data_IF_677678101270
#
_entry.id   IF_677678101270
#
_cell.length_a   1.000
_cell.length_b   1.000
_cell.length_c   1.000
_cell.angle_alpha   90.00
_cell.angle_beta   90.00
_cell.angle_gamma   90.00
#
_symmetry.space_group_name_H-M   'P 1'
#
loop_
_entity.id
_entity.type
_entity.pdbx_description
1 polymer ?
#
# COMPACT_ATOMS: atom_id res chain seq x y z
N UNK A 1 -12.22 5.81 0.76
CA UNK A 1 -12.15 5.28 1.92
C UNK A 1 -10.92 5.82 2.95
N UNK A 2 -11.59 6.70 4.16
CA UNK A 2 -10.73 7.65 5.07
C UNK A 2 -10.01 6.53 5.71
N UNK A 3 -9.07 6.65 6.46
CA UNK A 3 -7.84 6.35 7.59
C UNK A 3 -8.86 5.46 8.33
N UNK A 4 -8.10 4.67 8.84
CA UNK A 4 -8.82 3.61 9.59
C UNK A 4 -7.64 3.83 10.98
N UNK A 5 -8.59 3.74 11.90
CA UNK A 5 -7.93 3.21 13.08
C UNK A 5 -7.65 4.54 14.15
N UNK A 6 -8.04 5.72 13.55
CA UNK A 6 -7.52 6.60 14.21
C UNK A 6 -6.28 7.64 13.58
N UNK A 7 -5.77 7.02 12.67
CA UNK A 7 -4.62 7.55 11.93
C UNK A 7 -4.85 8.48 11.10
N UNK A 8 -3.82 9.19 10.32
CA UNK A 8 -3.74 10.54 9.26
C UNK A 8 -4.04 9.86 8.27
N UNK A 9 -3.56 8.16 7.76
CA UNK A 9 -3.19 7.52 6.47
C UNK A 9 -1.75 7.51 5.70
N UNK A 10 -1.75 6.39 4.52
CA UNK A 10 -0.09 6.20 4.19
C UNK A 10 0.20 7.74 3.50
N UNK A 11 -1.05 8.69 3.12
CA UNK A 11 -0.43 9.39 1.92
C UNK A 11 0.54 11.03 2.86
N UNK A 12 -0.34 11.12 3.73
CA UNK A 12 0.10 12.48 4.80
C UNK A 12 1.42 11.59 5.77
N UNK A 13 1.47 10.31 6.05
CA UNK A 13 2.69 9.84 6.65
C UNK A 13 4.10 9.70 5.36
N UNK A 14 3.37 9.04 4.53
CA UNK A 14 4.74 9.26 3.17
C UNK A 14 5.09 10.46 3.24
N UNK A 15 4.39 11.86 3.18
CA UNK A 15 4.52 13.26 2.92
C UNK A 15 5.40 13.92 3.78
N UNK A 16 5.11 13.52 5.47
CA UNK A 16 5.80 13.87 6.37
C UNK A 16 7.27 12.89 6.42
N UNK A 17 7.28 11.40 6.22
CA UNK A 17 8.64 11.13 5.81
C UNK A 17 9.38 11.64 4.89
N UNK A 18 9.07 12.10 3.98
CA UNK A 18 9.63 12.79 2.37
C UNK A 18 10.36 13.89 2.63
N UNK A 19 9.53 14.34 3.67
CA UNK A 19 9.69 16.18 4.07
C UNK A 19 11.14 15.93 4.98
N UNK A 20 11.24 15.08 5.84
CA UNK A 20 12.04 14.72 7.31
C UNK A 20 13.58 14.31 6.63
N UNK A 21 13.08 13.49 5.27
CA UNK A 21 14.42 12.90 5.14
C UNK A 21 14.83 13.92 3.61
N UNK A 22 14.39 15.23 3.50
CA UNK A 22 14.83 15.92 2.58
C UNK A 22 14.30 15.65 0.99
N UNK A 23 13.65 14.49 0.67
CA UNK A 23 13.07 14.23 -0.42
C UNK A 23 11.98 15.00 -1.05
N UNK A 24 12.01 15.49 -2.13
CA UNK A 24 10.96 16.44 -2.98
C UNK A 24 9.72 15.93 -3.70
N UNK A 25 8.71 15.98 -3.09
CA UNK A 25 7.50 15.19 -3.88
C UNK A 25 6.84 16.06 -4.49
N UNK A 26 6.54 15.88 -5.92
CA UNK A 26 5.53 16.30 -7.00
C UNK A 26 4.26 15.69 -6.86
N UNK A 27 3.06 16.00 -6.47
CA UNK A 27 2.15 15.68 -6.51
C UNK A 27 1.25 16.25 -8.30
N UNK A 28 1.42 15.27 -9.25
CA UNK A 28 0.64 15.16 -10.34
C UNK A 28 -0.63 16.11 -10.34
N UNK A 29 -1.34 17.14 -11.36
CA UNK A 29 -2.00 17.82 -11.62
C UNK A 29 -3.11 17.05 -12.09
N UNK A 30 -4.28 17.40 -11.64
CA UNK A 30 -5.80 16.24 -11.94
C UNK A 30 -5.41 14.62 -11.18
N UNK A 31 -4.28 14.52 -10.11
CA UNK A 31 -4.29 13.23 -9.82
C UNK A 31 -6.08 12.43 -8.85
N UNK A 32 -6.52 13.40 -8.84
CA UNK A 32 -7.99 13.07 -8.03
C UNK A 32 -8.77 12.20 -9.57
N UNK A 33 -8.52 12.63 -10.46
CA UNK A 33 -9.82 12.36 -11.63
C UNK A 33 -8.31 10.86 -12.25
N UNK A 34 -8.01 10.32 -11.75
CA UNK A 34 -7.08 9.12 -12.35
C UNK A 34 -7.01 7.76 -11.30
N UNK A 35 -7.01 6.52 -12.10
CA UNK A 35 -7.23 5.59 -10.94
C UNK A 35 -6.22 4.73 -11.60
N UNK A 36 -6.05 3.49 -10.91
CA UNK A 36 -5.08 2.51 -11.17
C UNK A 36 -5.69 1.12 -11.87
N UNK A 37 -6.91 1.84 -12.02
CA UNK A 37 -7.83 0.66 -13.35
C UNK A 37 -8.19 -0.69 -12.74
N UNK A 38 -7.92 -0.60 -11.49
CA UNK A 38 -7.85 -2.15 -10.63
C UNK A 38 -9.86 -2.47 -10.63
N UNK A 39 -10.41 -1.40 -10.20
CA UNK A 39 -12.11 -1.08 -10.31
C UNK A 39 -12.23 -2.14 -11.65
N UNK A 40 -11.97 -1.22 -12.82
CA UNK A 40 -12.70 -1.95 -13.96
C UNK A 40 -12.23 -3.08 -14.44
N UNK A 41 -11.11 -3.58 -14.28
CA UNK A 41 -10.32 -4.54 -14.62
C UNK A 41 -11.42 -5.47 -13.84
N UNK A 42 -11.60 -5.83 -12.27
CA UNK A 42 -11.96 -6.63 -11.65
C UNK A 42 -13.47 -6.92 -12.18
N UNK A 43 -14.28 -5.86 -12.22
CA UNK A 43 -15.23 -6.04 -12.80
C UNK A 43 -15.97 -6.21 -14.49
N UNK A 44 -14.77 -6.33 -15.04
CA UNK A 44 -14.61 -6.66 -16.73
C UNK A 44 -15.50 -5.43 -17.47
N UNK A 45 -15.00 -4.33 -17.33
CA UNK A 45 -15.75 -3.08 -17.94
C UNK A 45 -14.08 -2.67 -18.87
N UNK A 46 -13.95 -3.54 -19.94
CA UNK A 46 -13.00 -3.29 -20.98
C UNK A 46 -12.63 -1.91 -21.41
N UNK A 47 -13.74 -1.60 -22.17
CA UNK A 47 -13.91 0.37 -22.48
C UNK A 47 -13.36 1.37 -21.46
N UNK A 48 -13.98 1.06 -20.28
CA UNK A 48 -13.17 1.99 -19.32
C UNK A 48 -12.06 2.05 -18.93
N UNK A 49 -11.52 1.02 -18.54
CA UNK A 49 -9.84 0.47 -18.12
C UNK A 49 -9.10 0.97 -19.32
N UNK A 50 -9.42 0.78 -20.85
CA UNK A 50 -8.71 0.90 -21.88
C UNK A 50 -8.92 2.62 -21.81
N UNK A 51 -9.48 3.88 -21.87
CA UNK A 51 -9.86 5.18 -21.49
C UNK A 51 -8.86 5.49 -20.74
N UNK A 52 -8.81 5.02 -19.23
CA UNK A 52 -8.83 5.43 -18.12
C UNK A 52 -7.23 4.89 -18.00
N UNK A 53 -6.21 3.63 -18.66
CA UNK A 53 -5.22 3.06 -19.10
C UNK A 53 -4.24 4.45 -19.79
N UNK A 54 -5.11 4.68 -21.00
CA UNK A 54 -4.64 5.83 -21.91
C UNK A 54 -4.04 7.30 -21.14
N UNK A 55 -5.38 7.44 -20.47
CA UNK A 55 -5.00 8.80 -19.66
C UNK A 55 -4.13 8.59 -18.50
N UNK A 56 -4.28 7.73 -17.97
CA UNK A 56 -3.32 7.10 -17.04
C UNK A 56 -1.48 7.02 -17.05
N UNK A 57 -1.53 7.07 -18.44
CA UNK A 57 -0.33 6.65 -18.71
C UNK A 57 0.52 7.77 -19.13
N UNK A 58 -0.29 8.64 -20.33
CA UNK A 58 0.34 10.19 -20.58
C UNK A 58 -0.32 11.02 -19.86
N UNK A 59 -0.74 11.29 -18.62
CA UNK A 59 -0.86 12.32 -17.55
C UNK A 59 0.41 12.09 -16.77
N UNK A 60 1.04 10.40 -16.46
CA UNK A 60 1.79 10.47 -15.41
C UNK A 60 3.63 10.26 -16.07
N UNK A 61 3.36 10.04 -17.22
CA UNK A 61 3.81 10.47 -18.67
C UNK A 61 4.52 11.96 -18.63
N UNK A 62 3.56 12.90 -18.40
CA UNK A 62 4.11 14.23 -18.55
C UNK A 62 4.26 14.49 -17.12
N UNK A 63 3.64 13.80 -16.19
CA UNK A 63 4.12 14.74 -14.14
C UNK A 63 5.61 14.01 -14.25
N UNK A 64 6.20 13.31 -14.83
CA UNK A 64 7.54 12.13 -14.68
C UNK A 64 8.63 13.10 -15.27
N UNK A 65 8.32 13.76 -16.38
CA UNK A 65 9.12 14.56 -17.20
C UNK A 65 9.55 13.65 -18.27
N UNK A 66 8.56 12.37 -19.03
CA UNK A 66 9.25 11.60 -19.42
C UNK A 66 10.25 10.47 -18.92
N UNK A 67 9.44 10.21 -18.02
CA UNK A 67 9.91 8.85 -17.11
C UNK A 67 10.82 9.11 -16.31
N UNK A 68 11.60 10.12 -16.46
CA UNK A 68 12.67 10.59 -15.27
C UNK A 68 12.86 10.68 -13.83
N UNK A 69 11.54 10.69 -13.38
CA UNK A 69 11.25 10.86 -12.09
C UNK A 69 10.68 9.15 -11.70
N UNK A 70 10.18 8.76 -10.99
CA UNK A 70 9.58 7.31 -10.34
C UNK A 70 7.81 8.15 -9.98
N UNK A 71 7.29 7.03 -10.39
CA UNK A 71 5.47 7.06 -9.48
C UNK A 71 5.45 6.52 -8.31
N UNK A 72 5.93 7.11 -7.32
CA UNK A 72 5.40 6.47 -6.28
C UNK A 72 3.69 5.99 -5.76
N UNK A 73 3.48 5.27 -5.12
CA UNK A 73 2.29 4.46 -5.00
C UNK A 73 2.27 4.28 -3.31
N UNK A 74 0.99 5.14 -2.51
CA UNK A 74 0.69 4.71 -1.58
C UNK A 74 0.09 3.46 -1.10
N UNK A 75 -0.53 2.66 -2.47
CA UNK A 75 -1.27 1.58 -1.99
C UNK A 75 -0.68 0.57 -2.68
N UNK A 76 -0.13 -0.70 -2.58
CA UNK A 76 0.70 -1.44 -3.38
C UNK A 76 -0.30 -2.45 -4.52
N UNK A 77 -2.00 -2.14 -3.98
CA UNK A 77 -2.88 -2.67 -5.13
C UNK A 77 -3.00 -1.61 -6.57
N UNK A 78 -2.75 -0.35 -5.67
CA UNK A 78 -2.57 0.54 -7.36
C UNK A 78 -0.98 0.39 -7.84
N UNK A 79 0.15 0.36 -7.00
CA UNK A 79 1.31 -0.31 -7.87
C UNK A 79 0.92 -1.41 -8.91
N UNK A 80 0.52 -2.57 -8.36
CA UNK A 80 0.52 -3.50 -8.83
C UNK A 80 -0.60 -3.19 -10.25
N UNK A 81 -1.86 -2.70 -10.36
CA UNK A 81 -2.72 -1.99 -10.85
C UNK A 81 -1.85 -0.55 -12.09
N UNK A 82 -0.99 -0.13 -11.51
CA UNK A 82 -0.70 0.69 -12.39
C UNK A 82 0.71 -0.28 -13.63
N UNK A 83 1.20 -1.47 -13.07
CA UNK A 83 2.50 -1.81 -13.43
C UNK A 83 1.84 -2.97 -14.63
N UNK A 84 0.34 -3.51 -14.12
CA UNK A 84 -0.90 -4.33 -15.00
C UNK A 84 -1.26 -3.03 -16.56
N UNK A 85 -1.36 -2.02 -16.28
CA UNK A 85 -1.51 -1.25 -17.08
C UNK A 85 -0.78 -0.85 -17.97
N UNK A 86 0.31 -0.52 -17.84
CA UNK A 86 1.73 -0.99 -18.37
C UNK A 86 2.22 -1.63 -19.27
N UNK A 87 2.61 -3.00 -18.95
CA UNK A 87 2.41 -4.12 -19.38
C UNK A 87 1.12 -4.70 -20.19
N UNK A 88 -0.11 -3.89 -20.38
CA UNK A 88 -0.81 -4.19 -20.94
C UNK A 88 -1.27 -3.51 -22.32
N UNK A 89 -0.69 -2.05 -22.44
CA UNK A 89 -0.56 -1.14 -23.27
C UNK A 89 0.12 -1.56 -24.41
N UNK A 90 1.18 -3.03 -23.95
CA UNK A 90 2.48 -3.11 -25.14
C UNK A 90 3.70 -2.48 -24.31
N UNK A 91 4.60 -3.07 -25.51
CA UNK A 91 5.67 -2.59 -25.43
C UNK A 91 5.79 -0.71 -26.63
N UNK A 92 4.72 -0.30 -26.10
CA UNK A 92 4.18 0.88 -27.12
C UNK A 92 5.74 2.14 -26.32
N UNK A 93 6.25 2.14 -26.99
CA UNK A 93 7.41 3.46 -27.06
C UNK A 93 6.94 4.71 -26.87
N UNK A 94 6.01 4.77 -26.59
CA UNK A 94 5.14 6.25 -26.24
C UNK A 94 5.66 6.57 -24.81
N UNK A 95 6.08 5.39 -23.81
CA UNK A 95 6.03 5.35 -22.10
C UNK A 95 7.13 4.90 -22.15
N UNK A 96 8.35 4.80 -22.44
CA UNK A 96 9.93 4.40 -22.23
C UNK A 96 10.48 4.08 -20.83
N UNK A 97 10.44 5.32 -20.06
CA UNK A 97 10.72 5.58 -18.91
C UNK A 97 10.03 5.43 -17.85
N UNK A 98 8.72 5.33 -18.14
CA UNK A 98 7.42 5.29 -16.65
C UNK A 98 7.92 4.09 -16.22
N UNK A 99 8.14 4.61 -14.71
CA UNK A 99 8.41 3.46 -13.45
C UNK A 99 7.69 3.80 -12.48
N UNK A 100 6.83 2.74 -11.87
CA UNK A 100 6.07 2.43 -10.96
C UNK A 100 6.49 1.72 -9.45
N UNK A 101 6.71 2.40 -8.17
CA UNK A 101 7.57 2.33 -7.15
C UNK A 101 6.30 1.98 -6.03
N UNK A 102 5.78 0.99 -5.37
CA UNK A 102 5.47 0.87 -4.37
C UNK A 102 6.37 1.72 -2.97
N UNK A 103 5.62 2.51 -2.24
CA UNK A 103 5.86 3.24 -1.01
C UNK A 103 6.87 2.73 -0.16
N UNK A 104 6.60 1.55 -0.09
CA UNK A 104 7.23 0.74 0.97
C UNK A 104 8.36 0.15 0.43
N UNK A 105 8.64 0.12 -1.04
CA UNK A 105 10.32 -0.33 -1.35
C UNK A 105 10.53 0.90 -1.46
N UNK A 106 10.48 2.54 -1.74
CA UNK A 106 10.60 3.39 -1.74
C UNK A 106 11.27 4.19 -0.87
N UNK A 107 10.30 4.15 0.18
CA UNK A 107 10.63 4.14 1.48
C UNK A 107 11.71 3.31 2.11
N UNK A 108 12.13 2.29 2.12
CA UNK A 108 13.03 1.84 2.73
C UNK A 108 14.33 1.84 1.86
N UNK A 109 14.40 2.18 0.48
CA UNK A 109 15.38 2.57 -0.25
C UNK A 109 15.65 3.95 -0.17
N UNK A 110 15.42 4.57 0.24
CA UNK A 110 15.39 6.30 -0.08
C UNK A 110 15.24 6.93 1.29
N UNK A 111 14.34 6.86 2.13
CA UNK A 111 13.76 7.41 2.92
C UNK A 111 14.25 6.76 4.41
N UNK A 112 14.27 5.58 4.49
CA UNK A 112 14.46 4.95 6.14
C UNK A 112 16.27 5.48 6.36
N UNK A 113 16.89 4.97 5.42
CA UNK A 113 18.70 5.18 5.99
C UNK A 113 18.70 7.00 5.93
N UNK A 114 18.08 7.65 5.73
CA UNK A 114 18.22 9.47 6.28
C UNK A 114 17.62 9.60 7.42
N UNK A 115 16.52 8.31 8.54
CA UNK A 115 15.48 8.54 9.45
C UNK A 115 16.41 8.20 10.34
N UNK A 116 16.36 9.08 11.52
CA UNK A 116 16.50 8.43 13.13
C UNK A 116 15.43 7.84 13.94
N UNK A 117 15.24 6.48 13.92
CA UNK A 117 13.77 5.98 14.59
C UNK A 117 14.31 6.20 16.19
N UNK A 118 13.49 6.96 16.87
CA UNK A 118 13.29 7.16 18.04
C UNK A 118 12.81 6.71 19.14
N UNK A 119 11.94 5.78 18.64
CA UNK A 119 11.15 5.24 19.60
C UNK A 119 10.63 3.85 18.94
N UNK A 120 10.38 2.80 19.49
CA UNK A 120 10.03 1.83 19.03
C UNK A 120 8.77 1.09 19.95
N UNK A 121 7.77 0.17 19.26
CA UNK A 121 7.28 -0.66 19.71
C UNK A 121 7.42 -1.98 20.19
N UNK A 122 6.92 -2.02 21.08
CA UNK A 122 7.20 -3.79 21.85
C UNK A 122 6.74 -5.14 20.95
N UNK A 123 5.49 -4.89 20.28
CA UNK A 123 5.72 -5.76 19.42
C UNK A 123 4.10 -5.33 18.26
N UNK A 124 4.56 -5.89 17.29
CA UNK A 124 3.68 -5.65 15.99
C UNK A 124 3.00 -6.90 15.23
N UNK A 125 1.50 -6.89 15.35
CA UNK A 125 0.89 -7.52 14.37
C UNK A 125 0.96 -6.78 12.69
N UNK A 126 1.45 -7.50 11.87
CA UNK A 126 2.26 -7.72 10.40
C UNK A 126 1.29 -8.42 9.57
N UNK A 127 -0.12 -7.74 8.45
CA UNK A 127 -0.59 -8.22 7.47
C UNK A 127 0.09 -7.80 6.23
N UNK A 128 0.97 -8.45 5.62
CA UNK A 128 1.15 -8.44 4.51
C UNK A 128 0.18 -8.64 3.48
N UNK A 129 0.15 -7.88 1.76
CA UNK A 129 -1.19 -8.27 1.20
C UNK A 129 -0.49 -8.87 0.47
N UNK A 130 -1.92 -9.46 -0.65
CA UNK A 130 -1.29 -10.04 -1.78
C UNK A 130 -1.15 -9.59 -2.82
N UNK A 131 -0.76 -8.07 -3.10
CA UNK A 131 -0.44 -7.40 -3.99
C UNK A 131 1.07 -6.72 -3.66
N UNK A 132 1.53 -6.54 -1.93
CA UNK A 132 3.00 -6.91 -1.91
C UNK A 132 3.66 -8.01 -2.36
N UNK A 133 3.08 -8.99 -1.98
CA UNK A 133 3.82 -10.47 -2.26
C UNK A 133 4.00 -10.16 -3.63
N UNK A 134 2.96 -10.40 -4.77
CA UNK A 134 3.23 -9.95 -6.23
C UNK A 134 4.35 -8.96 -6.91
N UNK A 135 4.79 -7.74 -5.89
CA UNK A 135 5.36 -7.10 -6.46
C UNK A 135 6.85 -7.31 -5.66
N UNK A 136 7.01 -8.19 -4.72
CA UNK A 136 7.63 -8.67 -3.84
C UNK A 136 8.32 -8.05 -2.86
N UNK A 137 7.39 -6.90 -2.34
CA UNK A 137 7.72 -5.67 -1.41
C UNK A 137 7.64 -6.48 -0.01
N UNK A 138 7.57 -7.52 -0.05
CA UNK A 138 7.26 -8.20 1.38
C UNK A 138 8.75 -7.75 2.16
N UNK A 139 9.76 -8.08 1.65
CA UNK A 139 11.09 -7.88 2.22
C UNK A 139 11.12 -6.37 2.86
N UNK A 140 10.65 -5.53 1.99
CA UNK A 140 11.22 -3.87 2.36
C UNK A 140 10.11 -4.14 3.97
N UNK A 141 8.62 -4.44 3.60
CA UNK A 141 7.48 -4.15 4.49
C UNK A 141 7.86 -4.41 6.01
N UNK A 142 8.36 -6.13 5.91
CA UNK A 142 9.26 -6.81 6.66
C UNK A 142 10.38 -5.54 7.32
N UNK A 143 11.68 -5.02 6.65
CA UNK A 143 12.76 -4.03 7.20
C UNK A 143 11.93 -3.38 7.69
N UNK A 144 10.74 -2.46 7.30
CA UNK A 144 10.25 -1.23 7.99
C UNK A 144 9.90 -1.62 9.60
N UNK A 145 8.73 -2.76 9.31
CA UNK A 145 8.15 -3.36 10.61
C UNK A 145 9.72 -3.59 11.90
N UNK A 146 10.57 -4.11 10.91
CA UNK A 146 11.65 -4.66 11.80
C UNK A 146 12.11 -3.20 13.07
N UNK A 147 12.37 -1.85 11.99
CA UNK A 147 12.86 -0.80 12.33
C UNK A 147 12.18 0.02 13.33
N UNK A 148 10.47 -0.36 13.13
CA UNK A 148 9.63 0.46 13.94
C UNK A 148 8.93 -0.21 15.34
N UNK A 149 9.09 -1.76 15.52
CA UNK A 149 9.11 -2.82 16.16
C UNK A 149 10.05 -3.78 17.05
N UNK A 150 10.20 -4.00 18.24
CA UNK A 150 11.04 -4.94 18.83
C UNK A 150 10.38 -6.50 18.22
N UNK A 151 9.58 -6.33 18.24
CA UNK A 151 8.79 -8.09 17.73
C UNK A 151 7.89 -7.80 16.40
N UNK A 152 7.99 -8.43 15.33
CA UNK A 152 7.38 -8.43 14.44
C UNK A 152 6.28 -9.84 14.16
N UNK A 153 5.09 -9.82 14.35
CA UNK A 153 4.76 -10.89 14.21
C UNK A 153 3.24 -11.19 12.95
N UNK A 154 4.14 -12.15 12.12
CA UNK A 154 3.08 -12.65 10.81
C UNK A 154 2.06 -13.76 11.35
N UNK A 155 0.82 -13.52 11.25
CA UNK A 155 0.62 -15.14 11.72
C UNK A 155 0.63 -16.10 10.66
N UNK A 156 0.95 -18.04 11.49
CA UNK A 156 1.35 -18.60 10.54
C UNK A 156 0.15 -18.93 9.35
N UNK A 157 -1.35 -19.12 9.64
CA UNK A 157 -2.16 -18.81 8.74
C UNK A 157 -2.17 -17.75 7.72
N UNK A 158 -1.15 -17.00 7.63
CA UNK A 158 -1.91 -15.32 6.88
C UNK A 158 -1.69 -15.95 5.44
N UNK A 159 -2.80 -14.91 4.92
CA UNK A 159 -3.54 -15.21 3.17
C UNK A 159 -4.02 -14.18 2.73
N UNK A 160 -4.86 -13.76 1.89
CA UNK A 160 -5.34 -13.00 1.26
C UNK A 160 -6.77 -12.71 2.30
N UNK A 161 -6.33 -11.25 2.58
CA UNK A 161 -8.14 -10.55 3.48
C UNK A 161 -9.30 -10.87 2.72
N UNK A 162 -9.64 -10.82 1.42
CA UNK A 162 -10.49 -11.17 0.53
C UNK A 162 -11.13 -9.95 0.62
N UNK A 163 -10.90 -8.81 0.78
CA UNK A 163 -11.48 -7.74 0.67
C UNK A 163 -11.76 -7.31 -0.84
N UNK A 164 -10.87 -7.12 -1.29
CA UNK A 164 -10.73 -6.72 -2.89
C UNK A 164 -11.70 -5.84 -3.30
N UNK A 165 -10.97 -4.98 -3.26
CA UNK A 165 -11.87 -3.41 -3.26
C UNK A 165 -13.07 -3.17 -2.51
N UNK A 166 -14.19 -3.17 -3.25
CA UNK A 166 -15.71 -2.55 -2.52
C UNK A 166 -16.21 -3.94 -2.36
N UNK A 167 -15.44 -5.70 -2.88
CA UNK A 167 -16.03 -6.50 -2.49
C UNK A 167 -16.62 -7.24 -1.46
N UNK A 168 -15.12 -6.65 0.07
CA UNK A 168 -15.99 -6.97 1.35
C UNK A 168 -16.64 -6.13 1.84
N UNK A 169 -17.11 -5.14 1.35
CA UNK A 169 -18.28 -3.91 1.59
C UNK A 169 -19.61 -4.80 0.81
N UNK A 170 -19.70 -5.08 -0.08
CA UNK A 170 -20.68 -5.86 -0.47
C UNK A 170 -21.05 -7.44 0.01
N UNK A 171 -19.98 -7.98 0.20
CA UNK A 171 -19.87 -9.73 0.59
C UNK A 171 -19.17 -9.50 1.89
N UNK A 172 -19.52 -9.12 2.93
CA UNK A 172 -18.21 -9.23 4.19
C UNK A 172 -18.03 -10.87 4.33
N UNK A 173 -18.72 -11.47 4.30
CA UNK A 173 -18.61 -12.91 4.68
C UNK A 173 -17.80 -13.82 3.95
N UNK A 174 -16.88 -13.05 2.95
CA UNK A 174 -15.70 -13.55 2.15
C UNK A 174 -14.94 -13.14 2.73
N UNK A 175 -14.86 -12.04 3.37
CA UNK A 175 -14.06 -11.74 4.18
C UNK A 175 -13.77 -12.27 5.56
N UNK A 176 -14.51 -12.38 5.94
CA UNK A 176 -14.76 -13.09 7.86
C UNK A 176 -14.33 -14.73 7.39
N UNK A 177 -14.96 -15.60 6.32
CA UNK A 177 -14.37 -16.93 5.86
C UNK A 177 -12.59 -16.71 5.54
N UNK A 178 -12.07 -15.60 4.48
CA UNK A 178 -10.83 -15.77 4.49
C UNK A 178 -9.74 -15.26 5.72
N UNK A 179 -10.06 -14.70 6.60
CA UNK A 179 -9.71 -14.25 7.51
C UNK A 179 -9.48 -15.09 9.09
N UNK A 180 -10.37 -15.70 8.73
CA UNK A 180 -10.83 -16.37 10.36
C UNK A 180 -9.52 -16.61 10.60
N UNK A 181 -8.60 -18.20 10.20
CA UNK A 181 -7.55 -18.52 11.26
C UNK A 181 -6.22 -17.00 11.61
N UNK A 182 -6.24 -16.89 10.42
CA UNK A 182 -5.63 -15.91 11.24
C UNK A 182 -6.13 -14.58 11.84
N UNK A 183 -7.34 -14.23 12.25
CA UNK A 183 -7.91 -13.35 13.42
C UNK A 183 -7.72 -14.15 14.24
N UNK A 184 -7.93 -15.38 14.39
CA UNK A 184 -7.90 -16.03 15.81
C UNK A 184 -6.27 -16.30 16.34
N UNK A 185 -5.61 -16.29 15.81
CA UNK A 185 -3.83 -15.92 15.97
C UNK A 185 -3.55 -15.32 16.65
N UNK A 186 -4.40 -14.10 15.65
CA UNK A 186 -3.64 -11.85 16.07
C UNK A 186 -4.17 -12.43 17.61
N UNK A 187 -5.85 -12.53 17.83
CA UNK A 187 -6.60 -12.39 18.89
C UNK A 187 -6.04 -13.60 20.35
N UNK A 188 -5.01 -14.44 19.59
CA UNK A 188 -4.59 -15.06 20.84
C UNK A 188 -3.70 -14.35 21.88
N UNK A 189 -3.10 -13.01 21.20
CA UNK A 189 -2.47 -12.07 22.15
C UNK A 189 -2.55 -10.74 21.86
N UNK A 190 -2.29 -9.58 22.56
CA UNK A 190 -2.50 -8.58 22.46
C UNK A 190 -0.87 -7.55 21.60
N UNK A 191 -1.08 -7.27 20.79
CA UNK A 191 0.07 -6.15 20.42
C UNK A 191 -0.22 -4.51 20.25
N UNK A 192 1.18 -3.98 20.71
CA UNK A 192 1.53 -2.53 20.94
C UNK A 192 0.59 -1.87 19.46
N UNK A 193 0.84 -2.42 18.50
CA UNK A 193 0.12 -1.61 16.81
C UNK A 193 -0.21 -2.97 16.04
N UNK A 194 -0.98 -2.54 14.80
CA UNK A 194 -1.38 -3.96 14.21
C UNK A 194 -1.23 -2.75 12.78
N UNK A 195 -0.55 -3.32 11.63
CA UNK A 195 -0.24 -2.89 10.40
C UNK A 195 -0.52 -3.49 9.35
N UNK A 196 -0.73 -3.01 8.29
CA UNK A 196 -0.89 -3.38 6.76
C UNK A 196 -0.64 -3.26 5.77
N UNK A 197 -0.71 -2.81 4.29
CA UNK A 197 -0.01 -1.93 3.44
C UNK A 197 -0.89 -1.30 2.14
N UNK A 198 -2.45 -1.86 2.53
CA UNK A 198 -3.43 -1.59 1.64
C UNK A 198 -4.34 -1.29 2.62
N UNK A 199 -5.53 -0.33 2.41
CA UNK A 199 -5.57 0.49 2.68
C UNK A 199 -7.50 -0.65 3.19
N UNK A 200 -7.74 -0.92 2.00
CA UNK A 200 -8.76 -2.32 1.78
C UNK A 200 -9.07 -3.54 2.85
N UNK A 201 -6.99 -4.04 2.54
CA UNK A 201 -6.62 -5.13 3.93
C UNK A 201 -6.71 -4.27 5.05
N UNK A 202 -6.47 -3.63 5.78
CA UNK A 202 -6.33 -2.59 7.06
C UNK A 202 -8.25 -2.61 7.49
N UNK A 203 -8.98 -2.57 6.74
CA UNK A 203 -10.47 -2.57 6.80
C UNK A 203 -11.12 -3.39 7.32
N UNK A 204 -10.21 -4.79 6.35
CA UNK A 204 -10.45 -5.86 6.44
C UNK A 204 -10.23 -6.94 7.61
N UNK A 205 -9.15 -6.56 7.92
CA UNK A 205 -7.78 -7.37 9.05
C UNK A 205 -9.08 -6.55 10.65
N UNK A 206 -9.32 -4.88 10.65
CA UNK A 206 -9.52 -4.45 11.21
C UNK A 206 -11.48 -4.89 11.77
N UNK A 207 -11.98 -5.31 10.77
CA UNK A 207 -13.25 -6.56 10.99
C UNK A 207 -13.25 -7.59 11.82
N UNK A 208 -11.90 -8.32 11.35
CA UNK A 208 -11.76 -9.76 11.10
C UNK A 208 -11.20 -10.08 12.69
N UNK A 209 -10.58 -8.80 13.39
CA UNK A 209 -9.78 -9.11 14.20
C UNK A 209 -10.09 -8.28 15.59
N UNK A 210 -10.84 -6.81 15.27
CA UNK A 210 -11.30 -6.22 16.29
C UNK A 210 -10.64 -5.04 16.60
N UNK A 211 -8.96 -5.37 16.07
CA UNK A 211 -7.47 -4.25 16.30
C UNK A 211 -7.88 -3.13 15.09
N UNK A 212 -7.40 -2.25 15.55
CA UNK A 212 -7.36 -0.92 14.76
C UNK A 212 -6.11 -1.16 13.32
N UNK A 213 -6.04 -1.42 12.25
CA UNK A 213 -4.82 -1.52 11.61
C UNK A 213 -4.59 -0.72 10.59
N UNK A 214 -3.93 -0.23 10.59
CA UNK A 214 -3.20 1.21 10.45
C UNK A 214 -2.00 0.97 9.13
N UNK A 215 -1.64 2.11 8.22
CA UNK A 215 -0.38 1.41 7.32
C UNK A 215 1.09 1.83 7.49
N UNK A 216 1.61 0.70 7.61
CA UNK A 216 3.15 0.61 8.53
C UNK A 216 3.81 2.08 8.29
N UNK A 217 3.31 2.50 7.25
CA UNK A 217 4.03 4.46 6.85
C UNK A 217 3.47 5.34 8.00
N UNK A 218 2.53 4.86 8.83
CA UNK A 218 1.87 5.81 9.79
C UNK A 218 3.34 5.38 10.92
N UNK A 219 3.39 4.31 11.55
CA UNK A 219 4.08 3.61 12.56
C UNK A 219 5.36 4.24 12.54
N UNK A 220 5.81 3.97 10.65
CA UNK A 220 7.19 4.58 10.71
C UNK A 220 7.50 6.57 11.22
N UNK A 221 6.40 6.97 10.54
CA UNK A 221 6.57 8.43 10.82
C UNK A 221 6.52 8.62 11.99
N UNK A 222 5.46 7.92 12.83
CA UNK A 222 5.36 7.91 14.64
C UNK A 222 6.52 7.97 15.26
N UNK A 223 7.57 6.85 14.49
CA UNK A 223 9.03 6.10 15.29
C UNK A 223 9.71 7.31 15.27
N UNK A 224 9.94 8.37 13.94
CA UNK A 224 10.95 9.13 13.97
C UNK A 224 10.63 10.14 13.58
N UNK A 225 9.26 10.99 14.77
CA UNK A 225 9.82 12.73 15.52
C UNK A 225 10.35 12.25 16.70
#
# INVERSE_FOLDING_TARGET
FGPAGGGEGSAPAFMELCERAGVGVRIPKGIENLCCGTPWKSKGFTSGYQDMTEKVLANLWVATGGGELPVVCDAASCTEGLDTMKRLAGESPVYPGLRFVDSVDFVRESILPRLEVTRKLGSLALHPTCSSTQLGANDALTEIAAAVSSEVFVPPSWGCCAFAGDRGLLHPELTASATQKQAEEINARVFDGYASVNRTCEIGMSKATGHSYRHILEYLAEATR
#
